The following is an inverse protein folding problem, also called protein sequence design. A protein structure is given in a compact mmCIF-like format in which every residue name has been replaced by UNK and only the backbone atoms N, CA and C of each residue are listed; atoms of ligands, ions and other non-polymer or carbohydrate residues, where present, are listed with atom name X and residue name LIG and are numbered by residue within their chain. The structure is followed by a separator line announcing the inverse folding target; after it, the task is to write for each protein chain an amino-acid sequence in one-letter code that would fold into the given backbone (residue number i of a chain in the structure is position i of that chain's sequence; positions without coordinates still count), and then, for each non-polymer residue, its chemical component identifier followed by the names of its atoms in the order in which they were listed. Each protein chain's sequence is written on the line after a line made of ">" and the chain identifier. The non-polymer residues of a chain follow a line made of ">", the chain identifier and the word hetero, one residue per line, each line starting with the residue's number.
data_IF_666746137328
#
_entry.id   IF_666746137328
#
_cell.length_a   1.000
_cell.length_b   1.000
_cell.length_c   1.000
_cell.angle_alpha   90.00
_cell.angle_beta   90.00
_cell.angle_gamma   90.00
#
_symmetry.space_group_name_H-M   'P 1'
#
loop_
_entity.id
_entity.type
_entity.pdbx_description
1 polymer ?
#
# COMPACT_ATOMS: atom_id res chain seq x y z
N UNK A 1 -0.57 5.27 -2.56
CA UNK A 1 -2.12 5.45 -1.42
C UNK A 1 -2.24 7.02 -1.25
N UNK A 2 -2.25 7.42 -0.40
CA UNK A 2 -2.40 9.42 0.07
C UNK A 2 -2.77 9.68 -1.70
N UNK A 3 -2.10 9.69 -2.45
CA UNK A 3 -2.22 10.75 -3.78
C UNK A 3 -3.83 10.11 -4.63
N UNK A 4 -4.10 8.70 -3.82
CA UNK A 4 -5.69 8.00 -4.51
C UNK A 4 -6.64 8.28 -3.15
N UNK A 5 -6.11 8.25 -2.15
CA UNK A 5 -7.32 8.40 -0.79
C UNK A 5 -7.07 9.67 -0.13
N UNK A 6 -6.57 10.59 -0.38
CA UNK A 6 -6.05 11.45 0.43
C UNK A 6 -5.69 11.36 1.99
N UNK A 7 -5.16 10.50 2.30
CA UNK A 7 -5.72 10.14 3.68
C UNK A 7 -3.70 9.01 3.96
N UNK A 8 -3.58 9.13 4.58
CA UNK A 8 -2.28 7.83 5.39
C UNK A 8 -3.08 6.69 5.25
N UNK A 9 -1.54 5.54 4.65
CA UNK A 9 -2.38 4.20 5.11
C UNK A 9 -2.27 3.75 6.17
N UNK A 10 -1.16 4.50 7.23
CA UNK A 10 -1.38 4.16 8.55
C UNK A 10 -1.45 5.31 9.36
N UNK A 11 -2.72 5.07 10.62
CA UNK A 11 -2.61 6.23 10.82
C UNK A 11 -2.90 5.04 12.91
N UNK A 12 -2.56 5.82 13.80
CA UNK A 12 -3.09 5.07 15.39
C UNK A 12 -2.89 6.50 16.36
N UNK A 13 -3.65 6.21 17.21
CA UNK A 13 -3.82 7.18 18.39
C UNK A 13 -2.23 7.26 18.99
N UNK A 14 -1.18 6.49 18.72
CA UNK A 14 -0.12 6.06 19.53
C UNK A 14 1.06 5.38 18.69
N UNK A 15 1.84 5.44 19.16
CA UNK A 15 3.44 5.13 18.07
C UNK A 15 3.29 3.42 18.61
N UNK A 16 3.10 2.93 19.33
CA UNK A 16 3.35 1.55 19.52
C UNK A 16 2.23 1.09 18.68
N UNK A 17 0.73 1.46 18.44
CA UNK A 17 0.30 0.64 17.69
C UNK A 17 0.42 1.35 16.56
N UNK A 18 0.51 2.17 16.00
CA UNK A 18 1.23 2.48 14.57
C UNK A 18 2.51 1.79 14.15
N UNK A 19 3.14 1.61 14.67
CA UNK A 19 4.31 0.20 14.02
C UNK A 19 3.83 -0.93 14.48
N UNK A 20 2.38 -1.13 14.77
CA UNK A 20 1.84 -2.67 14.99
C UNK A 20 1.29 -2.50 13.47
N UNK A 21 0.43 -1.71 13.33
CA UNK A 21 -0.15 -1.48 11.98
C UNK A 21 1.04 -1.55 10.66
N UNK A 22 2.09 -0.91 11.16
CA UNK A 22 3.33 -0.73 10.11
C UNK A 22 4.01 -2.48 9.60
N UNK A 23 4.16 -2.68 10.51
CA UNK A 23 5.08 -3.95 10.82
C UNK A 23 3.72 -5.30 10.33
N UNK A 24 2.47 -4.93 10.78
CA UNK A 24 1.67 -6.23 9.90
C UNK A 24 0.72 -5.69 8.44
N UNK A 25 1.63 -4.87 8.01
CA UNK A 25 0.90 -4.11 6.52
C UNK A 25 -0.92 -4.35 7.30
N UNK A 26 -0.98 -3.78 7.88
CA UNK A 26 -2.43 -3.53 7.93
C UNK A 26 -2.89 -2.26 8.00
N UNK A 27 -4.27 -1.81 6.63
CA UNK A 27 -4.20 -0.61 6.79
C UNK A 27 -5.98 -1.09 5.90
N UNK A 28 -6.81 -0.17 5.89
CA UNK A 28 -7.99 -0.13 5.20
C UNK A 28 -7.44 0.48 3.57
N UNK A 29 -8.36 -0.49 2.66
CA UNK A 29 -8.00 -0.05 1.27
C UNK A 29 -9.40 0.37 0.87
N UNK A 30 -9.29 1.54 0.76
CA UNK A 30 -11.14 2.49 0.29
C UNK A 30 -11.90 1.40 -0.69
N UNK A 31 -12.81 1.69 -0.91
CA UNK A 31 -13.64 0.70 -1.80
C UNK A 31 -13.88 1.86 -3.30
N UNK A 32 -13.49 2.94 -3.52
CA UNK A 32 -13.29 3.74 -4.53
C UNK A 32 -11.95 3.54 -5.12
N UNK A 33 -11.13 2.99 -4.55
CA UNK A 33 -10.15 2.24 -5.36
C UNK A 33 -10.31 1.50 -6.74
N UNK A 34 -9.67 1.76 -7.90
CA UNK A 34 -10.04 0.70 -9.10
C UNK A 34 -8.90 -0.94 -8.47
N UNK A 35 -9.43 -1.99 -8.82
CA UNK A 35 -8.42 -3.46 -8.22
C UNK A 35 -7.22 -2.90 -8.91
N UNK A 36 -6.83 -2.61 -10.12
CA UNK A 36 -5.14 -2.48 -10.50
C UNK A 36 -4.42 -1.44 -9.27
N UNK A 37 -5.49 -0.54 -8.49
CA UNK A 37 -4.78 0.84 -7.54
C UNK A 37 -4.27 -0.39 -6.60
N UNK A 38 -5.42 -1.06 -6.37
CA UNK A 38 -5.35 -1.78 -4.89
C UNK A 38 -4.57 -2.73 -4.65
N UNK A 39 -4.13 -3.55 -6.10
CA UNK A 39 -3.32 -4.17 -5.92
C UNK A 39 -1.53 -4.11 -5.91
N UNK A 40 -1.48 -2.33 -6.90
CA UNK A 40 -0.18 -1.71 -6.95
C UNK A 40 -0.39 -1.83 -5.32
N UNK A 41 -0.98 -1.11 -4.60
CA UNK A 41 -0.40 -0.54 -2.99
C UNK A 41 -0.52 -1.52 -2.44
N UNK A 42 -0.99 -2.79 -2.61
CA UNK A 42 -0.31 -3.97 -1.96
C UNK A 42 0.91 -4.69 -2.25
N UNK A 43 1.37 -4.79 -3.22
CA UNK A 43 2.34 -4.80 -3.71
C UNK A 43 3.73 -4.01 -3.27
N UNK A 44 3.22 -3.15 -2.87
CA UNK A 44 4.29 -1.84 -2.48
C UNK A 44 4.50 -1.97 -1.27
N UNK A 45 3.22 -2.16 -0.32
CA UNK A 45 2.89 -2.05 1.21
C UNK A 45 3.02 -3.34 1.88
N UNK A 46 3.83 -4.34 0.97
CA UNK A 46 4.14 -6.00 1.77
C UNK A 46 4.67 -5.85 2.90
N UNK A 47 4.35 -6.75 3.81
CA UNK A 47 4.62 -7.11 5.05
C UNK A 47 6.66 -7.45 4.97
N UNK A 48 6.29 -8.18 3.90
CA UNK A 48 7.85 -9.22 3.92
C UNK A 48 8.76 -7.99 2.98
N UNK A 49 9.63 -7.47 2.98
CA UNK A 49 10.66 -6.73 2.37
C UNK A 49 10.60 -7.57 0.86
N UNK A 50 11.35 -8.88 1.20
CA UNK A 50 11.45 -9.32 -0.41
C UNK A 50 10.81 -9.85 -1.03
N UNK A 51 9.53 -9.90 -0.93
CA UNK A 51 8.19 -9.72 -1.41
C UNK A 51 7.81 -8.47 -2.32
N UNK A 52 8.11 -7.55 -2.03
CA UNK A 52 8.53 -6.88 -2.71
C UNK A 52 8.69 -6.18 -3.87
N UNK A 53 8.07 -5.86 -4.95
CA UNK A 53 8.60 -5.56 -6.36
C UNK A 53 9.59 -4.48 -6.25
N UNK A 54 10.77 -4.61 -6.95
CA UNK A 54 11.30 -3.55 -7.32
C UNK A 54 11.10 -2.36 -8.40
N UNK A 55 11.61 -1.02 -8.76
CA UNK A 55 11.11 -0.26 -9.31
C UNK A 55 10.54 -0.16 -11.15
N UNK A 56 11.82 -1.45 -11.49
CA UNK A 56 10.78 -1.64 -12.91
C UNK A 56 9.95 -2.44 -13.01
N UNK A 57 9.83 -3.50 -12.12
CA UNK A 57 8.48 -4.44 -11.58
C UNK A 57 7.38 -3.14 -11.53
N UNK A 58 7.81 -2.50 -10.48
CA UNK A 58 6.31 -2.12 -10.16
C UNK A 58 5.76 -1.01 -11.55
N UNK A 59 6.87 0.04 -12.00
CA UNK A 59 6.15 0.75 -13.57
C UNK A 59 5.97 0.08 -14.50
N UNK A 60 6.00 -1.83 -14.77
CA UNK A 60 5.03 -2.62 -15.76
C UNK A 60 3.94 -2.84 -15.03
N UNK A 61 3.47 -2.28 -13.54
CA UNK A 61 2.16 -3.44 -13.17
C UNK A 61 1.23 -2.23 -13.72
N UNK A 62 0.13 -3.17 -14.54
CA UNK A 62 -1.14 -3.09 -15.14
C UNK A 62 -1.64 -1.43 -14.81
N UNK A 63 -1.61 -1.26 -13.57
CA UNK A 63 -2.46 0.45 -12.79
C UNK A 63 -1.04 1.74 -13.09
N UNK A 64 -0.14 1.45 -14.13
CA UNK A 64 1.15 2.30 -14.48
C UNK A 64 1.05 2.74 -15.72
N UNK A 65 0.29 1.23 -16.71
CA UNK A 65 0.64 0.91 -18.34
C UNK A 65 -0.73 1.03 -18.63
N UNK A 66 -1.74 1.00 -18.13
CA UNK A 66 -2.99 0.97 -18.66
C UNK A 66 -3.65 2.10 -18.55
#
# INVERSE_FOLDING_TARGET
>A
YAALSGRAPFEAPNRPELYRLIRGARYPLPPQLSPPARALIAHMLHPDPAARPGPAALLSHPFLTQ
#
